data_IF_535726611555
#
_entry.id   IF_535726611555
#
_cell.length_a   1.000
_cell.length_b   1.000
_cell.length_c   1.000
_cell.angle_alpha   90.00
_cell.angle_beta   90.00
_cell.angle_gamma   90.00
#
_symmetry.space_group_name_H-M   'P 1'
#
loop_
_entity.id
_entity.type
_entity.pdbx_description
1 polymer ?
#
# COMPACT_ATOMS: atom_id res chain seq x y z
N UNK A 1 1.96 5.01 5.75
CA UNK A 1 2.53 5.33 6.12
C UNK A 1 4.03 4.55 6.80
N UNK A 2 3.55 3.43 7.25
CA UNK A 2 4.41 1.96 7.87
C UNK A 2 5.66 1.93 7.01
N UNK A 3 5.64 1.77 5.47
CA UNK A 3 6.68 1.61 5.03
C UNK A 3 7.09 2.65 4.11
N UNK A 4 7.26 4.17 4.99
CA UNK A 4 7.97 5.18 4.58
C UNK A 4 8.74 5.29 5.64
N UNK A 5 10.43 5.68 5.00
CA UNK A 5 11.12 6.22 6.16
C UNK A 5 11.16 7.87 5.74
N UNK A 6 11.10 8.27 6.99
CA UNK A 6 11.23 9.97 6.67
C UNK A 6 12.50 10.34 6.88
N UNK A 7 13.57 10.02 7.23
CA UNK A 7 15.07 9.87 6.92
C UNK A 7 15.68 9.85 5.85
N UNK A 8 15.48 9.13 5.34
CA UNK A 8 15.97 8.88 3.70
C UNK A 8 14.85 9.06 2.66
N UNK A 9 13.78 9.90 3.04
CA UNK A 9 12.52 9.52 2.05
C UNK A 9 11.97 8.60 1.05
N UNK A 10 12.09 7.35 1.90
CA UNK A 10 11.98 6.39 0.72
C UNK A 10 10.98 5.72 0.82
N UNK A 11 10.12 4.95 -0.29
CA UNK A 11 9.07 4.23 0.23
C UNK A 11 9.66 2.33 0.59
N UNK A 12 9.39 1.92 1.52
CA UNK A 12 10.30 0.28 1.13
C UNK A 12 8.90 -0.92 0.27
N UNK A 13 8.10 -0.07 0.00
CA UNK A 13 7.04 -0.92 -0.36
C UNK A 13 6.20 -0.07 -1.26
N UNK A 14 6.04 -0.62 -3.25
CA UNK A 14 5.90 0.18 -4.24
C UNK A 14 4.15 0.24 -4.25
N UNK A 15 3.63 -0.86 -4.05
CA UNK A 15 1.74 -0.59 -3.50
C UNK A 15 1.43 -0.28 -2.81
N UNK A 16 2.28 0.37 -1.09
CA UNK A 16 2.02 1.03 -0.34
C UNK A 16 2.12 2.82 -0.90
N UNK A 17 3.21 3.02 -1.37
CA UNK A 17 3.67 4.27 -2.26
C UNK A 17 2.63 4.78 -3.18
N UNK A 18 2.35 3.82 -3.57
CA UNK A 18 1.14 4.21 -5.14
C UNK A 18 -0.76 4.49 -4.41
N UNK A 19 -0.62 3.72 -3.40
CA UNK A 19 -1.67 3.57 -2.81
C UNK A 19 -1.55 5.65 -1.85
N UNK A 20 -0.58 5.85 -1.27
CA UNK A 20 -0.52 6.75 -0.94
C UNK A 20 -0.63 8.22 -1.88
N UNK A 21 0.41 7.74 -2.98
CA UNK A 21 -0.23 8.64 -4.32
C UNK A 21 -1.58 9.08 -4.58
N UNK A 22 -2.45 7.65 -4.67
CA UNK A 22 -3.84 8.00 -4.70
C UNK A 22 -4.36 8.45 -3.72
N UNK A 23 -4.19 8.34 -2.46
CA UNK A 23 -5.11 9.22 -1.04
C UNK A 23 -4.24 10.34 -1.30
N UNK A 24 -3.59 10.98 -2.01
CA UNK A 24 -3.11 12.34 -1.94
C UNK A 24 -3.87 13.06 -3.24
N UNK A 25 -4.22 11.97 -4.18
CA UNK A 25 -4.43 12.93 -5.57
C UNK A 25 -5.73 13.39 -5.15
N UNK A 26 -6.83 12.77 -3.75
CA UNK A 26 -7.47 12.83 -3.54
C UNK A 26 -8.15 13.98 -2.36
N UNK A 27 -6.56 13.96 -1.98
CA UNK A 27 -6.63 15.15 -0.92
C UNK A 27 -6.38 16.57 -1.40
N UNK A 28 -5.47 16.79 -2.32
CA UNK A 28 -5.32 17.34 -3.49
C UNK A 28 -6.82 17.93 -4.51
N UNK A 29 -7.51 16.97 -4.55
CA UNK A 29 -8.86 17.39 -5.48
C UNK A 29 -9.88 18.16 -4.64
N UNK A 30 -9.44 18.44 -3.04
CA UNK A 30 -9.95 19.11 -2.39
C UNK A 30 -11.99 19.18 -2.09
N UNK A 31 -12.48 19.71 -1.98
CA UNK A 31 -14.06 20.06 -1.82
C UNK A 31 -14.40 18.75 -0.54
N UNK A 32 -13.75 18.36 0.03
CA UNK A 32 -14.41 17.24 0.88
C UNK A 32 -14.17 15.87 1.17
N UNK A 33 -14.01 15.73 -0.21
CA UNK A 33 -14.18 14.09 -0.70
C UNK A 33 -13.62 13.44 0.23
N UNK A 34 -12.08 13.83 0.62
CA UNK A 34 -11.38 13.02 1.96
C UNK A 34 -10.85 13.68 2.89
N UNK A 35 -11.12 13.20 4.12
CA UNK A 35 -10.41 14.44 5.25
C UNK A 35 -9.79 13.12 5.90
N UNK A 36 -8.60 13.95 6.58
CA UNK A 36 -7.54 13.51 7.48
C UNK A 36 -8.69 14.19 9.07
N UNK A 37 -8.83 12.78 10.26
CA UNK A 37 -9.76 13.45 11.07
C UNK A 37 -9.24 13.05 12.34
N UNK A 38 -9.07 13.85 12.96
CA UNK A 38 -8.18 13.71 14.47
C UNK A 38 -9.14 14.60 15.74
N UNK A 39 -8.91 13.84 16.92
CA UNK A 39 -9.53 14.57 17.93
C UNK A 39 -8.84 15.07 18.91
N UNK A 40 -7.17 14.56 19.48
CA UNK A 40 -6.18 14.44 19.84
C UNK A 40 -4.83 15.55 19.54
N UNK A 41 -4.67 16.17 20.17
CA UNK A 41 -3.54 17.52 19.80
C UNK A 41 -1.79 16.66 19.84
N UNK A 42 -2.29 15.53 19.98
CA UNK A 42 -0.59 14.90 20.34
C UNK A 42 -0.70 13.57 18.95
N UNK A 43 -2.03 13.44 17.79
CA UNK A 43 -1.63 13.14 17.01
C UNK A 43 -1.89 11.91 16.69
N UNK A 44 -1.95 11.01 18.11
CA UNK A 44 -2.17 9.70 18.25
C UNK A 44 -3.60 9.01 18.18
N UNK A 45 -4.48 9.88 17.33
CA UNK A 45 -5.56 9.43 16.74
C UNK A 45 -5.66 9.77 15.43
N UNK A 46 -6.59 8.91 14.33
CA UNK A 46 -6.46 9.29 12.93
C UNK A 46 -7.63 8.36 12.90
N UNK A 47 -8.11 8.80 11.96
CA UNK A 47 -9.79 8.53 11.13
C UNK A 47 -9.79 9.16 9.51
N UNK A 48 -9.65 8.19 8.43
CA UNK A 48 -9.57 8.71 7.33
C UNK A 48 -11.25 8.93 6.94
N UNK A 49 -11.77 10.26 6.42
CA UNK A 49 -13.25 10.16 6.41
C UNK A 49 -13.23 10.10 4.60
N UNK A 50 -14.54 9.52 4.15
CA UNK A 50 -14.76 9.88 3.08
C UNK A 50 -16.23 9.81 2.70
N UNK A 51 -16.48 11.19 1.90
CA UNK A 51 -17.93 12.10 1.43
C UNK A 51 -18.52 11.34 0.35
N UNK A 52 -19.15 10.09 0.38
CA UNK A 52 -19.57 9.13 -0.42
C UNK A 52 -20.67 9.78 -1.51
N UNK A 53 -20.66 11.06 -1.47
CA UNK A 53 -21.67 11.90 -2.59
C UNK A 53 -20.73 12.00 -3.42
N UNK A 54 -19.49 12.89 -3.23
CA UNK A 54 -18.66 13.58 -3.93
C UNK A 54 -17.64 12.01 -4.64
N UNK A 55 -18.33 10.73 -4.65
CA UNK A 55 -17.50 10.24 -5.08
C UNK A 55 -17.29 9.90 -6.76
N UNK A 56 -18.49 9.95 -6.99
CA UNK A 56 -18.98 9.78 -8.81
C UNK A 56 -18.96 11.26 -9.18
N UNK A 57 -18.29 12.23 -8.49
CA UNK A 57 -18.03 13.93 -9.05
C UNK A 57 -16.68 14.22 -8.91
N UNK A 58 -16.24 14.45 -7.59
CA UNK A 58 -14.98 14.97 -7.41
C UNK A 58 -13.74 13.76 -7.63
N UNK A 59 -14.33 12.17 -7.20
CA UNK A 59 -13.21 11.81 -6.51
C UNK A 59 -12.81 10.94 -8.35
N UNK A 60 -14.16 11.15 -8.90
CA UNK A 60 -13.67 10.08 -10.42
C UNK A 60 -13.42 11.05 -11.19
N UNK A 61 -13.07 12.47 -11.15
CA UNK A 61 -12.82 13.56 -11.91
C UNK A 61 -10.89 13.45 -11.79
N UNK A 62 -11.11 13.11 -9.87
CA UNK A 62 -9.12 13.61 -9.89
C UNK A 62 -8.77 12.26 -10.33
N UNK A 63 -9.56 10.69 -9.82
CA UNK A 63 -8.46 9.93 -10.43
C UNK A 63 -8.36 9.84 -11.61
N UNK A 64 -9.03 9.91 -12.44
CA UNK A 64 -9.25 10.37 -14.19
C UNK A 64 -8.07 11.24 -14.55
N UNK A 65 -8.18 12.65 -13.73
CA UNK A 65 -7.06 13.10 -14.37
C UNK A 65 -5.58 12.70 -13.86
N UNK A 66 -5.60 11.98 -12.76
CA UNK A 66 -4.21 11.45 -11.99
C UNK A 66 -3.53 10.42 -13.57
N UNK A 67 -4.52 9.47 -13.62
CA UNK A 67 -4.53 8.61 -14.26
C UNK A 67 -3.95 8.44 -15.72
N UNK A 68 -4.29 9.61 -16.27
CA UNK A 68 -4.37 10.39 -17.78
C UNK A 68 -2.40 10.98 -17.61
N UNK A 69 -2.62 11.57 -16.34
CA UNK A 69 -0.84 11.91 -16.60
C UNK A 69 0.23 10.96 -16.37
N UNK A 70 -0.76 9.70 -15.62
CA UNK A 70 0.26 8.44 -15.25
C UNK A 70 0.78 7.87 -16.72
N UNK A 71 -0.24 7.50 -17.48
CA UNK A 71 -0.28 7.30 -18.56
C UNK A 71 0.03 7.42 -20.00
N UNK A 72 -0.23 9.05 -20.05
CA UNK A 72 1.13 10.07 -20.89
C UNK A 72 2.39 9.73 -20.63
N UNK A 73 3.07 10.05 -19.09
CA UNK A 73 4.40 9.89 -19.37
C UNK A 73 4.84 8.48 -19.70
N UNK A 74 4.20 7.40 -18.99
CA UNK A 74 4.39 5.68 -19.13
C UNK A 74 4.36 5.56 -20.71
N UNK A 75 3.44 6.05 -21.38
CA UNK A 75 3.43 6.07 -23.13
C UNK A 75 4.12 6.90 -24.37
N UNK A 76 4.44 7.93 -23.23
CA UNK A 76 5.94 8.80 -24.00
C UNK A 76 7.42 8.46 -23.36
N UNK A 77 7.50 7.63 -22.98
CA UNK A 77 8.78 7.72 -22.38
C UNK A 77 9.28 8.93 -21.88
N UNK A 78 8.94 9.67 -20.95
CA UNK A 78 9.10 11.07 -20.80
C UNK A 78 9.61 10.65 -19.04
N UNK A 79 10.70 9.72 -18.53
CA UNK A 79 11.33 9.40 -18.02
C UNK A 79 11.41 10.85 -16.41
N UNK A 80 11.84 11.89 -16.99
CA UNK A 80 12.03 13.33 -16.50
C UNK A 80 10.65 14.24 -15.73
N UNK A 81 9.74 14.01 -16.16
CA UNK A 81 7.98 14.81 -16.25
C UNK A 81 7.57 13.53 -14.99
N UNK A 82 7.99 12.86 -15.89
CA UNK A 82 7.11 11.43 -15.11
C UNK A 82 7.47 11.17 -13.80
N UNK A 83 8.81 10.56 -13.60
CA UNK A 83 9.40 10.63 -12.23
C UNK A 83 9.47 11.92 -11.29
N UNK A 84 9.09 13.04 -11.52
CA UNK A 84 9.15 14.53 -10.94
C UNK A 84 7.43 14.10 -10.71
N UNK A 85 6.87 13.82 -11.35
CA UNK A 85 5.20 14.12 -10.97
C UNK A 85 5.45 12.70 -9.95
N UNK A 86 5.24 11.68 -10.00
CA UNK A 86 5.38 10.27 -9.25
C UNK A 86 6.10 10.53 -8.25
N UNK A 87 7.02 11.27 -7.92
CA UNK A 87 7.62 11.40 -6.75
C UNK A 87 7.09 12.88 -5.70
N UNK A 88 6.72 13.42 -6.60
CA UNK A 88 5.58 14.94 -5.97
C UNK A 88 4.46 14.22 -5.02
N UNK A 89 3.60 13.39 -5.94
CA UNK A 89 2.51 12.75 -5.74
C UNK A 89 2.84 11.82 -4.41
N UNK A 90 4.39 10.98 -4.33
CA UNK A 90 4.34 9.98 -3.23
C UNK A 90 5.32 10.83 -1.99
N UNK A 91 5.67 12.30 -2.49
CA UNK A 91 5.86 12.77 -0.96
C UNK A 91 4.90 13.24 -0.19
N UNK A 92 5.17 12.90 1.00
CA UNK A 92 4.16 13.22 2.14
C UNK A 92 5.08 14.20 2.97
N UNK A 93 3.51 15.82 2.90
CA UNK A 93 3.69 16.58 3.69
C UNK A 93 3.83 16.29 5.11
N UNK A 94 4.92 17.25 5.76
CA UNK A 94 5.32 17.61 7.10
C UNK A 94 4.19 17.04 7.95
N UNK A 95 3.23 17.99 7.90
CA UNK A 95 2.02 17.77 8.78
C UNK A 95 1.08 16.52 8.67
N UNK A 96 1.37 15.70 7.61
CA UNK A 96 0.40 14.30 7.37
C UNK A 96 1.67 13.20 8.51
N UNK A 97 3.02 13.82 8.33
CA UNK A 97 4.04 12.84 8.51
C UNK A 97 3.71 12.67 10.21
N UNK A 98 3.08 13.71 11.00
CA UNK A 98 2.83 13.42 12.43
C UNK A 98 2.03 12.62 12.90
N UNK A 99 1.05 11.82 11.93
CA UNK A 99 0.56 10.52 12.06
C UNK A 99 1.23 9.39 11.31
N UNK A 100 2.42 10.05 11.17
CA UNK A 100 3.00 7.95 11.37
C UNK A 100 3.02 7.15 12.64
N UNK A 101 3.52 7.64 13.59
CA UNK A 101 3.66 7.12 15.23
C UNK A 101 2.39 6.26 15.24
N UNK A 102 1.13 7.16 15.11
CA UNK A 102 -0.04 6.76 15.18
C UNK A 102 -0.40 5.32 14.27
N UNK A 103 0.07 5.67 12.93
CA UNK A 103 -0.41 4.81 11.99
C UNK A 103 1.04 3.36 12.41
N UNK A 104 2.16 3.59 13.32
CA UNK A 104 2.77 2.65 13.71
C UNK A 104 2.74 1.47 14.59
N UNK A 105 2.19 2.59 15.66
CA UNK A 105 1.70 1.59 16.82
C UNK A 105 0.39 0.83 16.54
N UNK A 106 -0.41 0.60 15.54
CA UNK A 106 -1.94 0.36 15.10
C UNK A 106 -1.06 -0.49 13.57
N UNK A 107 0.19 -1.01 13.50
CA UNK A 107 0.72 -2.04 12.38
C UNK A 107 -0.12 -3.61 13.06
N UNK A 108 -0.65 -4.25 11.57
CA UNK A 108 -0.82 -5.33 11.61
C UNK A 108 0.25 -6.20 11.45
N UNK A 109 0.48 -7.16 11.44
CA UNK A 109 1.47 -8.08 11.16
C UNK A 109 0.97 -8.87 9.98
N UNK A 110 1.73 -9.34 9.33
CA UNK A 110 1.46 -9.70 7.67
C UNK A 110 1.40 -11.20 8.00
N UNK A 111 0.08 -11.32 7.35
CA UNK A 111 -0.26 -12.97 7.21
C UNK A 111 0.97 -13.98 6.50
N UNK A 112 0.97 -15.01 6.72
CA UNK A 112 2.19 -15.84 6.64
C UNK A 112 1.24 -17.19 6.04
N UNK A 113 1.74 -17.68 4.92
CA UNK A 113 0.99 -18.79 4.11
C UNK A 113 1.66 -19.87 4.51
N UNK A 114 1.07 -20.86 4.83
CA UNK A 114 1.59 -22.40 4.97
C UNK A 114 1.25 -22.56 3.74
N UNK A 115 2.82 -22.99 3.04
CA UNK A 115 1.91 -23.57 1.58
C UNK A 115 2.57 -25.63 1.46
N UNK A 116 1.50 -26.13 0.74
CA UNK A 116 1.42 -27.25 0.74
C UNK A 116 2.78 -27.83 -0.51
N UNK A 117 3.41 -29.24 -0.29
CA UNK A 117 4.37 -29.74 -0.89
C UNK A 117 3.58 -30.47 -2.11
N UNK A 118 4.12 -30.75 -3.26
CA UNK A 118 3.92 -31.90 -3.89
C UNK A 118 4.96 -32.90 -4.31
N UNK A 119 4.79 -34.49 -4.03
CA UNK A 119 5.85 -35.34 -4.23
C UNK A 119 5.35 -36.59 -5.70
N UNK A 120 6.19 -36.78 -6.46
CA UNK A 120 5.84 -37.78 -7.21
C UNK A 120 5.90 -39.13 -6.98
N UNK A 121 5.26 -39.70 -6.98
CA UNK A 121 5.43 -41.78 -6.49
C UNK A 121 4.81 -42.09 -7.56
N UNK A 122 5.31 -43.05 -8.05
CA UNK A 122 5.54 -43.87 -9.49
C UNK A 122 4.98 -42.48 -10.72
N UNK A 123 3.54 -42.94 -11.21
CA UNK A 123 3.44 -42.00 -12.02
C UNK A 123 1.93 -41.19 -11.20
N UNK A 124 1.96 -41.00 -10.34
CA UNK A 124 1.08 -40.15 -9.56
C UNK A 124 1.92 -39.29 -8.88
N UNK A 125 1.60 -37.69 -8.66
CA UNK A 125 1.75 -36.61 -7.80
C UNK A 125 0.63 -36.64 -6.78
N UNK A 126 1.15 -36.73 -5.63
CA UNK A 126 0.50 -36.41 -4.30
C UNK A 126 0.90 -35.31 -3.73
N UNK A 127 -0.16 -34.86 -3.10
CA UNK A 127 0.04 -33.36 -2.57
C UNK A 127 -0.27 -33.33 -0.83
N UNK A 128 0.92 -33.21 -0.44
CA UNK A 128 1.21 -33.01 1.20
C UNK A 128 0.78 -31.38 1.71
N UNK A 129 -0.67 -31.34 3.02
CA UNK A 129 -0.77 -29.86 3.23
C UNK A 129 -0.46 -30.43 4.35
N UNK A 130 -0.19 -29.25 5.06
CA UNK A 130 0.95 -29.13 6.68
C UNK A 130 -0.28 -28.11 7.19
N UNK A 131 -0.03 -28.42 8.21
CA UNK A 131 -0.70 -27.62 9.68
C UNK A 131 -0.25 -26.53 9.80
N UNK A 132 -1.33 -25.02 9.93
CA UNK A 132 -1.31 -23.33 9.70
C UNK A 132 -0.61 -23.40 11.24
N UNK A 133 0.50 -23.87 11.58
CA UNK A 133 1.04 -23.43 12.71
C UNK A 133 2.46 -23.08 12.50
N UNK A 134 2.97 -22.59 13.27
CA UNK A 134 4.99 -22.48 13.40
C UNK A 134 5.97 -23.85 12.92
N UNK A 135 5.61 -25.20 13.16
CA UNK A 135 5.77 -26.46 13.09
C UNK A 135 5.37 -26.39 12.07
N UNK A 136 3.98 -26.67 11.43
CA UNK A 136 4.06 -26.77 10.10
C UNK A 136 4.58 -25.86 8.62
N UNK A 137 4.52 -24.69 8.88
CA UNK A 137 5.39 -23.66 8.19
C UNK A 137 6.87 -24.55 8.04
N UNK A 138 7.66 -24.73 9.13
CA UNK A 138 9.18 -25.12 9.11
C UNK A 138 9.19 -26.71 7.82
N UNK A 139 7.95 -27.31 8.64
CA UNK A 139 8.11 -28.68 7.76
C UNK A 139 7.84 -28.71 6.01
N UNK A 140 7.22 -27.45 5.73
CA UNK A 140 6.61 -27.38 4.64
C UNK A 140 8.12 -26.51 3.62
N UNK A 141 8.74 -26.38 4.37
CA UNK A 141 10.28 -25.72 3.66
C UNK A 141 11.18 -27.06 3.91
N UNK A 142 11.00 -27.54 5.27
CA UNK A 142 12.33 -28.92 5.34
C UNK A 142 12.04 -30.02 4.52
N UNK A 143 10.71 -29.88 4.23
CA UNK A 143 10.46 -31.39 2.87
C UNK A 143 10.27 -30.54 1.24
N UNK A 144 10.63 -29.37 1.27
CA UNK A 144 10.16 -28.99 -0.17
C UNK A 144 11.38 -29.28 -1.58
N UNK A 145 12.27 -29.92 -1.07
CA UNK A 145 13.62 -29.88 -1.55
C UNK A 145 14.13 -31.69 -1.80
N UNK A 146 13.09 -32.16 -0.68
CA UNK A 146 13.19 -33.39 -0.20
C UNK A 146 13.25 -34.60 -1.62
#
# INVERSE_FOLDING_TARGET
>A
MEYYDPKNKKWGQPHCQARYAILKAYLDAGEGLVKLEYTKDDFSDLVITVDKSKIATVGQKSIEEYLQKLHVYKCSADVKTGSKFFIDQTTIPDEILKFRDVVLSKKLPRKQLVQANTFVKGDKVEVKEYEETELGMIESFAEREA
#
